data_IF_030199861658
#
_entry.id   IF_030199861658
#
_cell.length_a   1.000
_cell.length_b   1.000
_cell.length_c   1.000
_cell.angle_alpha   90.00
_cell.angle_beta   90.00
_cell.angle_gamma   90.00
#
_symmetry.space_group_name_H-M   'P 1'
#
loop_
_entity.id
_entity.type
_entity.pdbx_description
1 polymer ?
#
# COMPACT_ATOMS: atom_id res chain seq x y z
N UNK A 1 5.65 -21.88 -17.01
CA UNK A 1 6.90 -20.35 -17.04
C UNK A 1 7.70 -20.43 -16.23
N UNK A 2 8.81 -20.20 -15.65
CA UNK A 2 9.23 -19.99 -14.43
C UNK A 2 9.77 -18.80 -15.19
N UNK A 3 9.71 -17.31 -15.56
CA UNK A 3 10.31 -16.13 -15.65
C UNK A 3 8.63 -15.64 -15.01
N UNK A 4 7.45 -16.06 -14.76
CA UNK A 4 6.50 -15.38 -14.64
C UNK A 4 6.25 -15.01 -12.83
N UNK A 5 7.09 -16.03 -12.17
CA UNK A 5 7.37 -15.63 -10.68
C UNK A 5 8.20 -14.09 -10.67
N UNK A 6 9.04 -14.19 -11.31
CA UNK A 6 10.09 -13.11 -11.50
C UNK A 6 9.77 -11.59 -11.67
N UNK A 7 7.95 -11.56 -12.13
CA UNK A 7 7.56 -10.25 -12.32
C UNK A 7 7.13 -9.37 -11.30
N UNK A 8 6.58 -10.52 -10.30
CA UNK A 8 6.05 -10.29 -9.11
C UNK A 8 7.32 -9.99 -7.36
N UNK A 9 8.87 -9.99 -8.27
CA UNK A 9 9.95 -9.60 -7.42
C UNK A 9 10.09 -7.92 -7.38
N UNK A 10 9.31 -7.08 -8.48
CA UNK A 10 9.21 -5.57 -8.23
C UNK A 10 8.14 -5.21 -7.51
N UNK A 11 7.00 -6.06 -7.02
CA UNK A 11 5.94 -5.63 -6.43
C UNK A 11 5.76 -5.56 -5.03
N UNK A 12 6.07 -4.58 -4.86
CA UNK A 12 6.53 -4.24 -3.29
C UNK A 12 4.73 -4.24 -2.95
N UNK A 13 4.94 -5.11 -2.12
CA UNK A 13 3.30 -5.47 -0.80
C UNK A 13 2.27 -4.40 -0.32
N UNK A 14 2.10 -3.38 -0.93
CA UNK A 14 1.60 -1.81 -0.35
C UNK A 14 0.26 -2.90 1.23
N UNK A 15 0.84 -1.90 1.90
CA UNK A 15 0.09 -1.90 3.27
C UNK A 15 -1.64 -1.53 3.11
N UNK A 16 -2.35 -2.15 4.08
CA UNK A 16 -3.65 -1.50 4.01
C UNK A 16 -3.88 -0.48 4.63
N UNK A 17 -2.89 0.28 5.32
CA UNK A 17 -2.49 1.60 6.14
C UNK A 17 -1.16 2.06 5.62
N UNK A 18 -1.12 3.20 5.47
CA UNK A 18 0.09 3.39 5.21
C UNK A 18 0.15 5.21 5.30
N UNK A 19 1.52 5.49 6.06
CA UNK A 19 1.66 6.38 6.31
C UNK A 19 2.25 7.51 5.21
N UNK A 20 2.38 8.86 4.96
CA UNK A 20 2.24 9.47 4.35
C UNK A 20 2.64 11.17 4.64
N UNK A 21 3.17 11.57 3.92
CA UNK A 21 3.59 13.73 4.47
C UNK A 21 1.87 13.98 4.63
N UNK A 22 1.10 13.63 3.57
CA UNK A 22 -0.72 14.35 4.14
C UNK A 22 -1.30 13.39 5.27
N UNK A 23 -0.65 12.46 5.95
CA UNK A 23 -1.29 11.70 6.61
C UNK A 23 -1.78 10.13 7.03
N UNK A 24 -2.51 9.62 7.37
CA UNK A 24 -2.48 8.55 7.29
C UNK A 24 -3.30 8.02 6.03
N UNK A 25 -3.39 6.86 5.26
CA UNK A 25 -4.03 6.90 3.96
C UNK A 25 -4.38 5.03 4.17
N UNK A 26 -5.95 4.82 4.55
CA UNK A 26 -6.49 3.82 4.00
C UNK A 26 -6.47 3.19 2.60
N UNK A 27 -5.87 2.29 2.42
CA UNK A 27 -5.08 1.63 1.09
C UNK A 27 -6.78 1.04 0.32
N UNK A 28 -7.14 0.46 1.38
CA UNK A 28 -8.51 -0.51 0.91
C UNK A 28 -9.55 0.44 0.24
N UNK A 29 -9.36 1.37 1.21
CA UNK A 29 -11.07 2.52 0.72
C UNK A 29 -10.32 3.77 0.58
N UNK A 30 -9.18 3.86 -0.42
CA UNK A 30 -8.68 5.12 -0.99
C UNK A 30 -9.09 6.34 -0.65
N UNK A 31 -8.69 6.76 0.73
CA UNK A 31 -8.79 8.07 1.70
C UNK A 31 -8.37 7.88 2.51
N UNK A 32 -7.71 9.33 2.76
CA UNK A 32 -7.28 9.37 4.09
C UNK A 32 -8.18 9.55 5.69
N UNK A 33 -7.56 9.15 6.70
CA UNK A 33 -7.93 8.65 8.06
C UNK A 33 -7.05 9.72 8.79
N UNK A 34 -8.28 10.29 9.70
CA UNK A 34 -8.06 11.06 11.00
C UNK A 34 -7.11 10.34 11.79
N UNK A 35 -5.88 10.89 12.60
CA UNK A 35 -4.79 9.71 13.21
C UNK A 35 -5.32 9.91 14.93
N UNK A 36 -6.22 11.35 15.25
CA UNK A 36 -6.81 11.71 16.21
C UNK A 36 -8.63 11.50 16.93
N UNK A 37 -8.57 11.65 18.05
CA UNK A 37 -10.45 11.73 17.79
C UNK A 37 -10.70 12.70 19.11
#
# INVERSE_FOLDING_TARGET
>A
DPFMALSFLGLEVIPSLKITDRGLVDVEAFRLVDLWI
#
